data_IF_051227983546
#
_entry.id   IF_051227983546
#
_cell.length_a   1.000
_cell.length_b   1.000
_cell.length_c   1.000
_cell.angle_alpha   90.00
_cell.angle_beta   90.00
_cell.angle_gamma   90.00
#
_symmetry.space_group_name_H-M   'P 1'
#
loop_
_entity.id
_entity.type
_entity.pdbx_description
1 polymer ?
#
# COMPACT_ATOMS: atom_id res chain seq x y z
N UNK A 1 -27.41 13.80 -9.29
CA UNK A 1 -26.77 12.35 -10.23
C UNK A 1 -25.20 12.88 -10.09
N UNK A 2 -24.23 11.91 -10.21
CA UNK A 2 -22.46 12.42 -9.52
C UNK A 2 -22.04 12.71 -11.54
N UNK A 3 -21.20 14.08 -11.60
CA UNK A 3 -21.00 14.15 -12.63
C UNK A 3 -20.43 12.80 -13.38
N UNK A 4 -20.42 12.57 -14.53
CA UNK A 4 -19.83 11.59 -15.34
C UNK A 4 -18.73 11.60 -15.22
N UNK A 5 -17.86 10.20 -15.43
CA UNK A 5 -16.53 10.07 -15.15
C UNK A 5 -15.89 10.59 -16.54
N UNK A 6 -14.97 11.34 -16.56
CA UNK A 6 -14.73 11.85 -17.75
C UNK A 6 -13.52 10.99 -18.18
N UNK A 7 -13.11 11.06 -19.33
CA UNK A 7 -11.90 10.27 -19.80
C UNK A 7 -11.33 11.26 -20.53
N UNK A 8 -10.18 11.62 -20.82
CA UNK A 8 -9.23 12.24 -22.10
C UNK A 8 -9.12 11.51 -23.20
N UNK A 9 -9.26 10.91 -24.39
CA UNK A 9 -8.29 10.22 -25.21
C UNK A 9 -7.66 11.36 -26.03
N UNK A 10 -6.51 11.41 -26.28
CA UNK A 10 -5.58 12.34 -27.11
C UNK A 10 -4.62 11.51 -28.18
N UNK A 11 -4.83 11.67 -29.55
CA UNK A 11 -4.51 10.75 -30.42
C UNK A 11 -5.19 11.15 -31.67
N UNK A 12 -3.92 10.53 -33.10
CA UNK A 12 -5.09 10.33 -34.52
C UNK A 12 -5.85 9.51 -34.19
N UNK A 13 -7.65 9.90 -35.27
CA UNK A 13 -7.91 8.98 -35.54
C UNK A 13 -7.76 7.98 -36.19
N UNK A 14 -7.66 6.48 -35.58
CA UNK A 14 -7.10 5.59 -36.71
C UNK A 14 -7.82 4.19 -35.72
N UNK A 15 -7.59 2.78 -36.09
CA UNK A 15 -8.09 2.24 -35.52
C UNK A 15 -8.19 1.74 -34.14
N UNK A 16 -6.78 1.80 -33.79
CA UNK A 16 -6.40 1.84 -32.30
C UNK A 16 -7.52 2.57 -31.41
N UNK A 17 -7.02 3.93 -31.43
CA UNK A 17 -8.32 4.80 -31.04
C UNK A 17 -9.36 4.84 -31.41
N UNK A 18 -9.94 4.31 -32.26
CA UNK A 18 -11.35 3.82 -31.93
C UNK A 18 -11.84 2.46 -31.48
N UNK A 19 -11.25 1.88 -31.40
CA UNK A 19 -11.08 0.85 -30.31
C UNK A 19 -11.24 1.03 -28.99
N UNK A 20 -10.21 2.13 -28.51
CA UNK A 20 -9.78 2.47 -27.45
C UNK A 20 -11.25 3.38 -26.85
N UNK A 21 -11.67 4.15 -27.63
CA UNK A 21 -12.59 5.15 -27.22
C UNK A 21 -14.09 4.23 -26.95
N UNK A 22 -14.30 3.16 -28.11
CA UNK A 22 -15.62 2.09 -28.07
C UNK A 22 -15.56 1.10 -26.82
N UNK A 23 -14.06 0.83 -26.34
CA UNK A 23 -14.41 -0.09 -24.92
C UNK A 23 -14.83 0.60 -23.80
N UNK A 24 -13.83 2.24 -23.88
CA UNK A 24 -13.99 3.12 -22.48
C UNK A 24 -15.61 3.71 -22.54
N UNK A 25 -16.48 3.93 -23.52
CA UNK A 25 -17.62 4.90 -23.67
C UNK A 25 -18.26 3.91 -23.05
N UNK A 26 -18.32 2.79 -23.29
CA UNK A 26 -19.05 1.59 -22.12
C UNK A 26 -19.47 1.92 -20.31
N UNK A 27 -18.58 2.88 -19.87
CA UNK A 27 -18.24 3.34 -18.81
C UNK A 27 -18.26 4.40 -18.26
N UNK A 28 -17.78 5.21 -19.50
CA UNK A 28 -16.93 6.60 -19.32
C UNK A 28 -17.33 7.30 -19.97
N UNK A 29 -17.21 8.51 -19.95
CA UNK A 29 -17.46 10.06 -21.26
C UNK A 29 -15.95 9.73 -21.72
N UNK A 30 -16.20 9.62 -22.85
CA UNK A 30 -14.91 9.61 -23.27
C UNK A 30 -14.75 10.92 -24.38
N UNK A 31 -13.88 11.71 -23.85
CA UNK A 31 -13.54 12.78 -24.95
C UNK A 31 -12.35 12.83 -25.52
N UNK A 32 -12.17 12.93 -27.12
CA UNK A 32 -11.46 12.69 -27.45
C UNK A 32 -10.71 14.51 -28.26
N UNK A 33 -9.66 14.14 -28.55
CA UNK A 33 -9.09 15.42 -29.03
C UNK A 33 -7.52 14.57 -30.08
N UNK A 34 -7.25 15.56 -30.77
CA UNK A 34 -6.23 15.08 -31.60
C UNK A 34 -4.73 15.64 -31.62
N UNK A 35 -4.86 16.30 -30.47
CA UNK A 35 -3.83 16.90 -30.24
C UNK A 35 -3.67 17.57 -28.43
N UNK A 36 -2.98 17.77 -27.49
CA UNK A 36 -2.71 18.56 -26.48
C UNK A 36 -3.14 20.00 -26.76
N UNK A 37 -4.13 20.66 -25.99
CA UNK A 37 -5.13 21.77 -26.95
C UNK A 37 -5.14 22.65 -25.26
N UNK A 38 -5.20 23.77 -25.17
CA UNK A 38 -6.10 24.79 -24.56
C UNK A 38 -7.13 23.81 -23.69
N UNK A 39 -8.12 23.84 -24.61
CA UNK A 39 -9.46 23.08 -24.46
C UNK A 39 -9.51 21.96 -23.48
N UNK A 40 -8.18 21.14 -23.37
CA UNK A 40 -7.93 19.85 -22.26
C UNK A 40 -8.23 20.83 -20.53
N UNK A 41 -7.63 21.67 -20.72
CA UNK A 41 -7.82 22.61 -19.19
C UNK A 41 -9.38 22.61 -19.17
N UNK A 42 -10.26 22.75 -19.77
CA UNK A 42 -11.77 22.77 -19.24
C UNK A 42 -12.68 21.50 -18.54
N UNK A 43 -11.79 20.57 -19.04
CA UNK A 43 -12.45 19.12 -18.32
C UNK A 43 -11.66 18.52 -17.28
N UNK A 44 -12.25 17.95 -16.29
CA UNK A 44 -11.48 17.21 -15.48
C UNK A 44 -11.34 16.01 -14.99
N UNK A 45 -10.55 15.00 -16.04
CA UNK A 45 -10.47 13.77 -16.26
C UNK A 45 -10.14 13.08 -15.16
N UNK A 46 -10.91 12.02 -14.97
CA UNK A 46 -9.96 11.00 -13.95
C UNK A 46 -8.93 10.25 -14.70
N UNK A 47 -8.74 10.20 -15.64
CA UNK A 47 -7.05 9.57 -16.03
C UNK A 47 -7.09 10.61 -17.72
N UNK A 48 -6.40 10.56 -17.92
CA UNK A 48 -5.60 11.37 -19.72
C UNK A 48 -4.99 10.19 -20.66
N UNK A 49 -5.32 9.13 -21.88
CA UNK A 49 -4.73 7.82 -22.48
C UNK A 49 -4.27 8.95 -23.98
N UNK A 50 -2.90 9.34 -23.74
CA UNK A 50 -2.49 9.60 -24.78
C UNK A 50 -1.55 8.54 -25.64
N UNK A 51 -2.60 8.30 -27.11
CA UNK A 51 -1.80 7.43 -28.19
C UNK A 51 -1.55 8.16 -29.33
N UNK A 52 -0.53 8.11 -29.73
CA UNK A 52 0.43 8.32 -30.89
C UNK A 52 0.75 7.12 -32.01
N UNK A 53 0.39 7.08 -32.82
CA UNK A 53 0.65 6.37 -34.40
C UNK A 53 1.71 7.10 -34.62
N UNK A 54 3.09 6.04 -34.87
CA UNK A 54 4.50 6.11 -35.03
C UNK A 54 5.15 7.30 -35.18
N UNK A 55 5.88 7.99 -34.73
CA UNK A 55 6.62 9.06 -34.58
C UNK A 55 7.49 9.33 -34.03
N UNK A 56 8.47 10.42 -33.62
CA UNK A 56 9.69 10.05 -32.99
C UNK A 56 9.43 10.59 -32.11
N UNK A 57 10.13 10.50 -30.67
CA UNK A 57 9.70 10.18 -29.14
C UNK A 57 10.03 11.38 -28.59
N UNK A 58 9.96 12.58 -29.59
CA UNK A 58 9.91 13.88 -28.49
C UNK A 58 8.66 14.43 -29.07
N UNK A 59 8.51 14.01 -30.13
CA UNK A 59 6.72 14.41 -30.29
C UNK A 59 5.59 14.53 -29.00
N UNK A 60 6.17 13.17 -28.70
CA UNK A 60 5.15 12.72 -27.67
C UNK A 60 5.17 13.27 -26.21
N UNK A 61 6.89 13.55 -25.68
CA UNK A 61 7.39 14.21 -25.15
C UNK A 61 6.73 15.62 -24.72
N UNK A 62 6.67 16.38 -25.96
CA UNK A 62 6.51 17.43 -26.25
C UNK A 62 4.82 17.43 -25.63
N UNK A 63 4.10 16.64 -26.26
CA UNK A 63 2.67 16.69 -25.70
C UNK A 63 2.55 16.39 -24.25
N UNK A 64 2.89 15.47 -23.63
CA UNK A 64 3.02 14.72 -22.18
C UNK A 64 3.52 16.26 -21.18
N UNK A 65 4.47 16.94 -21.60
CA UNK A 65 4.83 17.72 -20.89
C UNK A 65 3.94 19.25 -21.05
N UNK A 66 3.28 19.10 -21.94
CA UNK A 66 2.46 20.64 -22.52
C UNK A 66 0.63 20.07 -21.35
N UNK A 67 0.57 18.94 -21.54
CA UNK A 67 -0.57 17.85 -20.87
C UNK A 67 -0.03 18.30 -18.98
N UNK A 68 1.04 18.35 -18.44
CA UNK A 68 1.08 17.96 -17.07
C UNK A 68 1.26 19.69 -16.69
N UNK A 69 1.51 20.50 -18.02
CA UNK A 69 1.46 21.76 -17.54
C UNK A 69 -0.17 22.27 -17.08
N UNK A 70 -1.16 21.41 -18.27
CA UNK A 70 -2.63 21.94 -18.19
C UNK A 70 -3.07 21.35 -16.81
N UNK A 71 -2.66 19.68 -16.57
CA UNK A 71 -3.51 18.86 -15.76
C UNK A 71 -2.23 18.33 -15.13
N UNK A 72 -1.48 19.21 -13.68
CA UNK A 72 -0.49 18.26 -13.27
C UNK A 72 -0.85 16.75 -12.80
N UNK A 73 -1.98 16.72 -12.10
CA UNK A 73 -2.73 15.98 -11.23
C UNK A 73 -3.31 15.07 -11.60
N UNK A 74 -3.55 15.04 -13.54
CA UNK A 74 -4.45 13.99 -14.05
C UNK A 74 -3.55 13.14 -14.12
N UNK A 75 -3.70 11.71 -14.31
CA UNK A 75 -2.87 10.44 -14.26
C UNK A 75 -3.11 10.15 -16.11
N UNK A 76 -1.34 10.06 -16.72
CA UNK A 76 -1.75 10.19 -18.02
C UNK A 76 -1.23 8.44 -19.04
N UNK A 77 -2.12 7.67 -19.61
CA UNK A 77 -1.22 6.62 -19.97
C UNK A 77 -0.73 6.86 -21.44
N UNK A 78 0.75 6.38 -21.99
CA UNK A 78 1.19 6.59 -22.88
C UNK A 78 0.78 5.01 -23.67
N UNK A 79 0.26 5.32 -25.21
CA UNK A 79 0.13 4.01 -25.82
C UNK A 79 0.75 4.48 -27.53
N UNK A 80 1.47 3.30 -27.88
CA UNK A 80 1.85 3.80 -29.24
C UNK A 80 1.30 2.51 -29.73
N UNK A 81 1.13 2.76 -31.45
CA UNK A 81 0.77 1.70 -32.45
C UNK A 81 2.22 1.67 -33.34
N UNK A 82 3.07 0.13 -33.79
CA UNK A 82 4.10 0.26 -34.05
C UNK A 82 4.15 0.53 -35.95
N UNK A 83 5.05 0.93 -36.46
CA UNK A 83 5.15 1.21 -38.33
C UNK A 83 4.74 0.05 -38.55
N UNK A 84 3.53 0.53 -39.75
CA UNK A 84 3.19 -0.35 -40.57
C UNK A 84 1.98 -1.21 -40.19
N UNK A 85 1.13 -1.19 -39.16
CA UNK A 85 -0.30 -2.24 -39.07
C UNK A 85 0.41 -3.47 -38.26
N UNK A 86 1.65 -3.80 -37.83
CA UNK A 86 1.62 -4.87 -37.55
C UNK A 86 1.75 -4.57 -35.98
N UNK A 87 1.45 -5.46 -35.23
CA UNK A 87 1.87 -4.78 -33.33
C UNK A 87 3.14 -4.50 -33.44
N UNK A 88 3.72 -3.62 -33.11
CA UNK A 88 4.82 -3.46 -32.51
C UNK A 88 4.87 -3.57 -31.01
N UNK A 89 5.74 -4.06 -30.47
CA UNK A 89 6.22 -4.23 -28.93
C UNK A 89 5.63 -2.88 -28.48
N UNK A 90 5.26 -2.74 -26.56
CA UNK A 90 5.74 -1.67 -26.61
C UNK A 90 7.12 -1.14 -26.22
N UNK A 91 6.66 0.30 -26.74
CA UNK A 91 8.28 1.47 -26.72
C UNK A 91 8.81 1.41 -25.24
N UNK A 92 9.51 0.61 -25.14
CA UNK A 92 10.56 0.64 -23.67
C UNK A 92 10.63 1.80 -23.11
N UNK A 93 11.52 2.93 -23.90
CA UNK A 93 11.75 3.68 -23.55
C UNK A 93 10.40 5.10 -23.42
N UNK A 94 9.46 4.98 -23.98
CA UNK A 94 8.34 5.88 -23.71
C UNK A 94 7.68 6.09 -22.39
N UNK A 95 7.90 4.49 -22.35
CA UNK A 95 7.26 3.83 -20.86
C UNK A 95 8.26 4.27 -19.48
N UNK A 96 9.50 4.69 -19.78
CA UNK A 96 10.48 5.05 -18.84
C UNK A 96 10.18 6.81 -18.53
N UNK A 97 9.59 7.19 -19.16
CA UNK A 97 8.78 8.69 -19.15
C UNK A 97 7.45 8.96 -19.08
N UNK A 98 6.72 7.68 -19.19
CA UNK A 98 5.15 8.20 -19.12
C UNK A 98 4.79 7.69 -17.62
N UNK A 99 5.67 7.82 -16.66
CA UNK A 99 5.06 7.04 -15.33
C UNK A 99 6.29 7.74 -14.53
N UNK A 100 6.17 8.97 -14.45
CA UNK A 100 7.08 9.50 -13.13
C UNK A 100 5.85 9.24 -11.90
N UNK A 101 6.33 7.67 -11.63
CA UNK A 101 6.55 7.74 -10.36
C UNK A 101 7.42 6.81 -9.74
N UNK A 102 8.13 6.90 -8.64
CA UNK A 102 9.36 5.76 -8.43
C UNK A 102 9.02 4.73 -7.28
N UNK A 103 9.11 3.47 -8.17
CA UNK A 103 8.57 2.60 -6.92
C UNK A 103 8.47 1.34 -7.93
N UNK A 104 7.42 1.05 -8.95
CA UNK A 104 6.76 0.27 -9.44
C UNK A 104 7.25 -0.13 -10.69
N UNK A 105 8.30 0.77 -11.01
CA UNK A 105 9.32 0.14 -12.37
C UNK A 105 9.27 -1.28 -12.83
N UNK A 106 9.99 -2.38 -11.61
CA UNK A 106 10.67 -3.52 -12.20
C UNK A 106 9.20 -4.82 -12.23
N UNK A 107 7.90 -4.12 -11.31
CA UNK A 107 7.41 -5.34 -11.59
C UNK A 107 5.88 -4.82 -12.55
N UNK A 108 6.27 -3.82 -13.01
CA UNK A 108 5.35 -3.38 -14.80
C UNK A 108 6.41 -4.20 -15.58
N UNK A 109 8.02 -4.06 -15.60
CA UNK A 109 8.37 -4.41 -16.97
C UNK A 109 8.59 -5.89 -16.83
N UNK A 110 8.38 -6.97 -15.54
CA UNK A 110 8.49 -7.83 -15.71
C UNK A 110 6.87 -8.55 -16.39
N UNK A 111 5.74 -7.78 -15.84
CA UNK A 111 4.36 -8.21 -16.31
C UNK A 111 4.56 -7.84 -18.25
N UNK A 112 5.10 -6.96 -19.08
CA UNK A 112 5.12 -6.34 -19.93
C UNK A 112 6.22 -7.30 -20.49
N UNK A 113 6.93 -7.59 -20.15
CA UNK A 113 8.20 -9.45 -20.81
C UNK A 113 7.23 -10.23 -20.81
N UNK A 114 5.63 -10.67 -20.25
CA UNK A 114 5.24 -11.56 -19.90
C UNK A 114 4.16 -11.24 -20.95
N UNK A 115 3.89 -10.34 -21.81
CA UNK A 115 2.81 -10.40 -22.59
C UNK A 115 3.33 -10.34 -24.42
N UNK A 116 5.21 -10.23 -23.95
CA UNK A 116 5.81 -10.46 -25.77
C UNK A 116 5.39 -12.21 -25.56
N UNK A 117 5.25 -12.98 -24.85
CA UNK A 117 5.34 -14.23 -24.94
C UNK A 117 3.66 -15.66 -25.28
N UNK A 118 2.81 -14.10 -25.04
CA UNK A 118 1.38 -14.89 -25.74
C UNK A 118 0.43 -14.40 -26.61
N UNK A 119 -0.04 -15.45 -27.32
CA UNK A 119 -0.53 -14.78 -29.02
C UNK A 119 -2.08 -14.44 -28.63
N UNK A 120 -2.14 -13.28 -28.62
CA UNK A 120 -3.38 -12.59 -27.91
C UNK A 120 -3.92 -11.43 -29.41
N UNK A 121 -5.56 -11.48 -29.68
CA UNK A 121 -5.15 -10.72 -30.62
C UNK A 121 -5.55 -9.01 -29.92
N UNK A 122 -5.46 -7.62 -30.53
CA UNK A 122 -5.20 -6.47 -30.66
C UNK A 122 -6.28 -5.96 -29.31
N UNK A 123 -7.64 -6.44 -29.52
CA UNK A 123 -8.77 -5.72 -28.33
C UNK A 123 -8.54 -6.86 -27.15
N UNK A 124 -7.98 -8.01 -27.22
CA UNK A 124 -7.81 -9.16 -26.11
C UNK A 124 -6.24 -8.17 -25.08
N UNK A 125 -5.53 -8.05 -25.73
CA UNK A 125 -4.18 -7.42 -25.35
C UNK A 125 -5.01 -5.98 -24.93
N UNK A 126 -5.45 -5.08 -25.05
CA UNK A 126 -6.49 -3.72 -24.62
C UNK A 126 -7.24 -4.39 -23.41
N UNK A 127 -8.00 -5.28 -23.40
CA UNK A 127 -8.32 -5.54 -22.62
C UNK A 127 -7.71 -6.24 -21.41
N UNK A 128 -6.79 -7.08 -21.17
CA UNK A 128 -6.00 -7.22 -20.24
C UNK A 128 -5.37 -6.04 -19.86
N UNK A 129 -4.58 -5.28 -20.71
CA UNK A 129 -3.57 -3.76 -20.54
C UNK A 129 -4.97 -2.95 -19.63
N UNK A 130 -6.05 -3.18 -20.09
CA UNK A 130 -7.13 -1.94 -19.38
C UNK A 130 -7.36 -2.77 -18.00
N UNK A 131 -7.74 -4.52 -17.83
CA UNK A 131 -7.43 -4.52 -16.56
C UNK A 131 -6.53 -4.86 -15.36
N UNK A 132 -5.18 -4.36 -16.14
CA UNK A 132 -4.52 -4.69 -15.21
C UNK A 132 -4.21 -2.78 -14.82
N UNK A 133 -4.29 -1.85 -15.30
CA UNK A 133 -4.45 -0.41 -15.18
C UNK A 133 -5.67 -0.14 -14.55
N UNK A 134 -6.78 -0.67 -14.70
CA UNK A 134 -8.01 -0.61 -13.87
C UNK A 134 -7.36 -0.62 -12.72
N UNK A 135 -7.35 -2.27 -12.23
CA UNK A 135 -6.59 -3.03 -11.06
C UNK A 135 -5.50 -2.00 -10.26
N UNK A 136 -4.67 -1.31 -11.27
CA UNK A 136 -3.08 -0.79 -10.36
C UNK A 136 -3.19 0.89 -9.96
N UNK A 137 -4.17 1.38 -11.37
CA UNK A 137 -4.37 2.95 -11.41
C UNK A 137 -5.60 3.42 -11.16
N UNK A 138 -6.74 2.66 -11.43
CA UNK A 138 -8.03 3.54 -10.56
C UNK A 138 -8.60 3.17 -9.86
N UNK A 139 -8.25 1.84 -9.13
CA UNK A 139 -8.79 1.64 -7.44
C UNK A 139 -7.54 2.73 -6.56
N UNK A 140 -6.46 3.29 -7.16
CA UNK A 140 -5.48 4.65 -6.47
C UNK A 140 -6.16 5.76 -6.63
N UNK A 141 -6.34 5.88 -7.87
CA UNK A 141 -7.11 7.62 -8.06
C UNK A 141 -8.24 7.74 -7.66
N UNK A 142 -9.39 6.97 -7.56
CA UNK A 142 -10.43 6.67 -6.54
C UNK A 142 -10.44 7.00 -4.59
N UNK A 143 -9.05 6.40 -4.55
CA UNK A 143 -7.94 6.69 -3.52
C UNK A 143 -6.96 7.66 -3.21
N UNK A 144 -7.07 8.94 -3.84
CA UNK A 144 -6.06 10.05 -3.23
C UNK A 144 -6.56 9.88 -1.97
N UNK A 145 -5.69 9.58 -0.91
CA UNK A 145 -5.94 9.47 -0.01
C UNK A 145 -6.42 11.17 0.23
N UNK A 146 -7.74 11.58 1.13
CA UNK A 146 -8.21 12.92 1.38
C UNK A 146 -7.12 12.97 2.28
N UNK A 147 -6.50 13.77 2.54
CA UNK A 147 -5.38 14.04 4.03
C UNK A 147 -6.39 13.51 5.33
N UNK A 148 -6.31 12.65 6.30
CA UNK A 148 -6.38 11.99 7.32
C UNK A 148 -7.34 13.31 8.04
N UNK A 149 -8.46 13.54 7.82
CA UNK A 149 -9.34 15.08 8.75
C UNK A 149 -8.95 14.40 10.03
N UNK A 150 -9.04 13.82 10.72
CA UNK A 150 -8.05 13.31 11.94
C UNK A 150 -7.31 14.49 11.68
N UNK A 151 -7.06 16.21 11.87
CA UNK A 151 -6.15 16.63 11.51
C UNK A 151 -4.77 16.19 12.09
N UNK A 152 -3.59 16.23 11.36
CA UNK A 152 -2.41 16.18 11.62
C UNK A 152 -2.41 16.85 12.97
N UNK A 153 -2.89 16.61 14.13
CA UNK A 153 -2.11 16.79 15.55
C UNK A 153 -1.28 16.41 15.27
N UNK A 154 0.01 17.42 15.20
CA UNK A 154 1.12 17.56 15.42
C UNK A 154 1.29 17.37 17.04
N UNK A 155 0.74 15.93 17.88
CA UNK A 155 2.23 15.11 18.01
C UNK A 155 3.56 15.35 17.43
N UNK A 156 3.98 16.51 16.91
CA UNK A 156 5.69 16.51 17.46
C UNK A 156 5.31 15.27 18.78
N UNK A 157 5.80 13.82 18.40
CA UNK A 157 6.50 13.68 19.73
C UNK A 157 7.19 14.14 19.93
N UNK A 158 7.16 15.41 21.07
CA UNK A 158 8.19 16.48 21.49
C UNK A 158 9.80 16.19 21.03
N UNK A 159 10.16 16.92 20.67
CA UNK A 159 11.74 15.73 20.28
C UNK A 159 12.25 16.05 21.98
N UNK A 160 12.38 15.03 21.85
CA UNK A 160 13.53 14.41 23.27
C UNK A 160 14.69 14.39 23.19
N UNK A 161 15.39 15.20 23.74
CA UNK A 161 16.34 16.02 23.58
C UNK A 161 17.63 15.40 23.73
N UNK A 162 17.02 13.86 24.13
CA UNK A 162 18.25 12.74 25.02
C UNK A 162 17.38 11.67 24.36
N UNK A 163 16.77 11.46 22.86
CA UNK A 163 16.09 9.98 23.33
C UNK A 163 16.48 9.68 21.53
N UNK A 164 16.51 7.91 21.44
CA UNK A 164 16.72 7.47 20.61
C UNK A 164 15.16 6.75 20.07
N UNK A 165 14.75 6.92 18.90
CA UNK A 165 13.94 6.70 18.45
C UNK A 165 13.93 5.63 16.87
N UNK A 166 13.06 4.30 17.02
CA UNK A 166 13.42 3.43 16.37
C UNK A 166 11.87 3.23 15.85
N UNK A 167 12.26 3.93 13.75
CA UNK A 167 10.77 3.63 13.43
C UNK A 167 10.51 2.32 12.35
N UNK A 168 9.99 1.72 12.60
CA UNK A 168 9.91 0.34 11.72
C UNK A 168 8.57 -0.29 10.77
N UNK A 169 7.90 1.09 11.18
CA UNK A 169 6.82 0.85 10.17
C UNK A 169 7.06 1.52 8.92
N UNK A 170 6.72 0.88 7.99
CA UNK A 170 7.43 1.64 6.83
C UNK A 170 8.82 1.40 7.05
N UNK A 171 9.81 2.26 5.91
CA UNK A 171 10.67 2.61 5.67
C UNK A 171 11.34 2.70 6.91
N UNK A 172 12.44 1.29 7.30
CA UNK A 172 13.44 1.44 8.56
C UNK A 172 14.01 3.08 9.08
N UNK A 173 13.98 3.68 9.79
CA UNK A 173 14.39 4.89 9.86
C UNK A 173 14.75 5.11 11.46
N UNK A 174 15.82 5.81 11.83
CA UNK A 174 16.32 5.74 13.50
C UNK A 174 16.88 6.96 13.51
N UNK A 175 16.09 7.51 14.62
CA UNK A 175 16.63 8.69 14.96
C UNK A 175 17.45 8.97 16.36
N UNK A 176 18.48 9.76 16.63
CA UNK A 176 19.20 9.65 17.98
C UNK A 176 18.91 11.71 18.34
N UNK A 177 18.71 11.76 19.09
CA UNK A 177 18.34 13.17 19.81
C UNK A 177 17.52 14.42 18.70
N UNK A 178 16.80 13.88 17.99
CA UNK A 178 15.62 14.25 16.88
C UNK A 178 16.35 14.01 15.46
N UNK A 179 17.59 13.62 15.59
CA UNK A 179 18.39 13.33 14.14
C UNK A 179 18.04 12.58 13.51
N UNK A 180 17.98 12.25 12.08
CA UNK A 180 17.52 10.78 11.53
C UNK A 180 19.05 10.70 11.39
N UNK A 181 19.23 9.01 11.60
CA UNK A 181 20.68 8.71 11.53
C UNK A 181 20.75 7.98 10.02
N UNK A 182 21.86 7.83 9.07
CA UNK A 182 22.33 7.91 7.84
C UNK A 182 21.74 6.32 7.77
N UNK A 183 20.98 5.93 6.75
CA UNK A 183 20.43 4.27 6.60
C UNK A 183 21.75 3.22 6.37
N UNK A 184 22.43 2.54 6.86
CA UNK A 184 22.70 0.86 6.51
C UNK A 184 22.24 0.42 5.24
N UNK A 185 23.11 0.57 4.60
CA UNK A 185 23.34 0.22 2.94
C UNK A 185 22.65 -1.52 2.61
N UNK A 186 23.66 -2.30 3.65
CA UNK A 186 23.37 -4.00 3.20
C UNK A 186 21.89 -4.16 4.02
N UNK A 187 20.48 -4.75 3.24
CA UNK A 187 19.03 -4.91 3.52
C UNK A 187 19.46 -5.74 5.08
N UNK A 188 20.35 -6.66 4.66
CA UNK A 188 20.88 -7.75 5.84
C UNK A 188 21.18 -6.80 7.29
N UNK A 189 21.99 -6.35 7.26
CA UNK A 189 22.51 -5.31 8.24
C UNK A 189 21.16 -4.42 8.96
N UNK A 190 20.45 -4.03 8.15
CA UNK A 190 19.59 -2.86 8.35
C UNK A 190 18.54 -3.89 9.19
N UNK A 191 18.24 -5.15 8.44
CA UNK A 191 17.17 -5.78 9.01
C UNK A 191 17.63 -6.30 10.66
N UNK A 192 19.29 -6.89 11.20
CA UNK A 192 20.18 -6.97 11.74
C UNK A 192 20.12 -6.33 13.37
N UNK A 193 20.21 -4.57 12.52
CA UNK A 193 20.01 -3.46 13.68
C UNK A 193 18.29 -3.33 13.97
N UNK A 194 17.57 -3.54 12.88
CA UNK A 194 15.81 -3.46 13.60
C UNK A 194 15.14 -5.05 14.53
N UNK A 195 15.91 -5.99 13.89
CA UNK A 195 15.79 -7.31 14.85
C UNK A 195 16.73 -6.91 16.34
N UNK A 196 17.82 -6.33 16.23
CA UNK A 196 17.90 -5.83 17.54
C UNK A 196 17.15 -4.77 18.50
N UNK A 197 16.80 -3.97 17.91
CA UNK A 197 15.85 -2.93 17.64
C UNK A 197 14.77 -3.22 18.68
N UNK A 198 14.15 -4.09 18.13
CA UNK A 198 12.92 -5.00 17.91
C UNK A 198 12.27 -5.74 19.55
N UNK A 199 13.62 -6.90 19.40
CA UNK A 199 14.19 -7.57 20.33
C UNK A 199 15.00 -7.14 21.64
N UNK A 200 15.56 -6.05 21.26
CA UNK A 200 17.21 -5.98 22.63
C UNK A 200 16.44 -5.80 24.05
N UNK A 201 15.05 -5.43 24.50
CA UNK A 201 14.93 -5.11 26.10
C UNK A 201 14.51 -6.47 26.48
N UNK A 202 14.98 -8.02 25.50
CA UNK A 202 15.13 -9.22 25.87
C UNK A 202 16.26 -9.70 25.67
N UNK A 203 16.46 -11.10 26.33
CA UNK A 203 17.25 -11.75 25.51
C UNK A 203 17.35 -12.71 24.67
N UNK A 204 18.12 -12.72 23.26
CA UNK A 204 18.05 -12.92 22.27
C UNK A 204 18.98 -14.20 21.65
N UNK A 205 18.31 -15.38 22.04
CA UNK A 205 19.67 -16.45 21.53
C UNK A 205 19.79 -16.70 19.94
N UNK A 206 21.49 -17.08 20.50
CA UNK A 206 21.98 -17.19 18.91
C UNK A 206 21.23 -17.83 18.03
N UNK A 207 20.90 -19.26 18.22
CA UNK A 207 20.58 -19.33 17.63
C UNK A 207 19.11 -19.18 16.83
N UNK A 208 18.20 -18.66 17.80
CA UNK A 208 16.87 -17.81 17.16
C UNK A 208 17.49 -16.64 16.43
N UNK A 209 18.46 -15.93 16.31
CA UNK A 209 19.08 -15.30 15.18
C UNK A 209 19.14 -16.11 14.00
N UNK A 210 19.90 -16.73 14.21
CA UNK A 210 20.45 -17.82 12.90
C UNK A 210 18.85 -18.28 12.33
N UNK A 211 17.94 -18.98 12.93
CA UNK A 211 16.86 -19.28 12.61
C UNK A 211 16.28 -18.43 12.01
N UNK A 212 16.09 -16.97 12.42
CA UNK A 212 15.22 -15.95 11.45
C UNK A 212 16.28 -15.83 10.42
N UNK A 213 17.20 -15.52 10.09
CA UNK A 213 18.33 -15.17 8.98
C UNK A 213 18.33 -15.77 8.22
N UNK A 214 18.78 -16.90 8.19
CA UNK A 214 19.83 -17.79 7.36
C UNK A 214 19.33 -19.26 7.62
N UNK A 215 18.06 -19.72 7.69
CA UNK A 215 17.28 -20.87 8.16
C UNK A 215 18.08 -22.04 7.25
N UNK A 216 18.36 -21.57 5.82
CA UNK A 216 18.82 -22.89 5.05
C UNK A 216 20.11 -23.06 5.30
N UNK A 217 20.78 -22.18 5.87
CA UNK A 217 22.65 -22.37 5.72
C UNK A 217 22.98 -23.71 6.99
N UNK A 218 23.95 -23.87 6.91
CA UNK A 218 25.21 -24.76 7.89
C UNK A 218 24.90 -24.24 8.90
N UNK A 219 25.59 -24.73 9.86
CA UNK A 219 25.54 -23.69 11.44
C UNK A 219 26.80 -23.43 11.47
N UNK A 220 27.63 -23.84 10.85
CA UNK A 220 29.53 -23.15 10.86
C UNK A 220 28.86 -21.67 10.10
N UNK A 221 28.43 -22.28 8.79
CA UNK A 221 28.51 -20.77 7.81
C UNK A 221 27.66 -19.84 8.07
N UNK A 222 26.54 -19.93 8.72
CA UNK A 222 25.43 -19.03 9.56
C UNK A 222 25.40 -18.29 10.65
N UNK A 223 26.97 -19.25 11.59
CA UNK A 223 26.83 -18.45 12.50
C UNK A 223 28.22 -17.42 12.06
N UNK A 224 28.94 -17.38 11.19
CA UNK A 224 30.09 -16.17 10.24
C UNK A 224 29.24 -15.43 10.21
N UNK A 225 28.33 -15.45 8.71
CA UNK A 225 27.48 -14.70 8.82
C UNK A 225 26.87 -13.74 9.42
N UNK A 226 26.32 -14.33 10.87
CA UNK A 226 25.74 -13.48 12.10
C UNK A 226 26.67 -12.54 12.65
N UNK A 227 28.15 -13.42 13.02
CA UNK A 227 29.34 -12.73 13.18
C UNK A 227 29.46 -11.18 12.66
N UNK A 228 29.63 -11.43 10.90
CA UNK A 228 30.01 -10.49 9.74
C UNK A 228 28.75 -9.17 10.31
N UNK A 229 27.70 -9.34 10.34
CA UNK A 229 26.38 -8.65 10.54
C UNK A 229 26.20 -8.20 11.89
N UNK A 230 26.49 -8.47 13.16
CA UNK A 230 26.92 -7.71 14.21
C UNK A 230 28.06 -7.18 14.16
N UNK A 231 29.33 -7.28 13.63
CA UNK A 231 30.12 -6.90 13.50
C UNK A 231 30.53 -5.43 12.86
N UNK A 232 29.45 -5.76 11.41
CA UNK A 232 28.87 -4.30 10.94
C UNK A 232 28.20 -3.64 11.43
N UNK A 233 26.87 -4.17 12.09
CA UNK A 233 26.15 -2.91 12.97
C UNK A 233 27.24 -2.69 14.29
N UNK A 234 27.62 -3.03 14.71
CA UNK A 234 28.31 -2.59 15.76
C UNK A 234 29.78 -1.11 15.36
N UNK A 235 30.14 -1.14 13.71
CA UNK A 235 30.59 -0.56 13.82
C UNK A 235 29.58 0.64 13.18
N UNK A 236 28.74 0.42 12.51
CA UNK A 236 27.90 0.76 12.27
C UNK A 236 27.19 2.41 13.27
N UNK A 237 27.17 1.37 14.96
CA UNK A 237 26.65 2.29 15.77
C UNK A 237 28.05 3.24 17.19
N UNK A 238 28.99 2.15 16.35
CA UNK A 238 30.42 3.24 16.87
C UNK A 238 30.85 4.49 16.38
N UNK A 239 30.37 4.40 14.71
CA UNK A 239 30.13 5.52 14.06
C UNK A 239 29.03 6.52 14.15
N UNK A 240 28.28 6.14 14.45
CA UNK A 240 26.47 7.22 14.10
C UNK A 240 26.42 7.55 16.06
N UNK A 241 26.18 6.19 16.49
CA UNK A 241 25.71 6.47 18.00
C UNK A 241 26.00 6.76 19.37
N UNK A 242 27.67 7.03 18.93
CA UNK A 242 28.26 7.28 20.23
C UNK A 242 28.21 5.92 21.03
N UNK A 243 28.69 6.06 22.44
CA UNK A 243 28.22 5.28 23.43
C UNK A 243 27.37 4.60 23.96
N UNK A 244 26.00 5.08 23.49
CA UNK A 244 24.53 4.93 23.63
C UNK A 244 24.14 3.53 23.91
N UNK A 245 24.66 2.80 23.27
CA UNK A 245 24.31 1.43 22.82
C UNK A 245 25.43 0.12 23.21
N UNK A 246 25.03 -0.78 23.77
CA UNK A 246 25.97 -1.75 23.86
C UNK A 246 25.34 -3.23 23.37
N UNK A 247 26.07 -3.82 22.73
CA UNK A 247 25.42 -4.98 22.13
C UNK A 247 26.60 -5.77 22.78
N UNK A 248 26.30 -6.79 23.82
CA UNK A 248 26.65 -7.57 24.63
C UNK A 248 26.47 -8.96 24.36
N UNK A 249 27.63 -10.03 24.62
CA UNK A 249 27.26 -11.33 24.19
C UNK A 249 27.44 -12.34 25.35
N UNK A 250 26.60 -13.14 26.14
CA UNK A 250 26.56 -14.10 27.02
C UNK A 250 25.61 -15.03 27.00
N UNK A 251 25.90 -16.22 27.84
CA UNK A 251 25.25 -17.22 28.18
C UNK A 251 24.47 -17.77 26.81
N UNK A 252 25.57 -17.50 25.26
CA UNK A 252 24.95 -18.12 24.24
C UNK A 252 24.04 -16.78 23.54
N UNK A 253 24.00 -15.90 24.40
CA UNK A 253 22.44 -15.03 23.94
C UNK A 253 23.63 -13.66 23.81
N UNK A 254 22.27 -12.45 22.67
CA UNK A 254 22.97 -11.63 22.71
C UNK A 254 21.58 -10.90 23.35
N UNK A 255 22.61 -9.38 23.62
CA UNK A 255 21.62 -8.34 25.15
C UNK A 255 21.89 -7.16 24.05
N UNK A 256 21.33 -6.45 24.43
CA UNK A 256 21.41 -4.76 23.61
C UNK A 256 20.73 -3.73 25.01
N UNK A 257 21.95 -3.24 25.36
CA UNK A 257 21.77 -2.41 26.11
C UNK A 257 21.25 -0.97 25.60
N UNK A 258 19.78 -0.20 25.91
CA UNK A 258 19.53 0.51 25.26
C UNK A 258 18.99 1.96 26.10
N UNK A 259 19.32 3.46 25.79
CA UNK A 259 18.99 4.21 26.67
C UNK A 259 17.41 4.46 27.00
N UNK A 260 17.06 4.77 28.57
CA UNK A 260 16.35 4.90 29.16
C UNK A 260 15.06 5.50 27.91
N UNK A 261 15.40 6.42 27.22
CA UNK A 261 14.45 7.50 26.62
C UNK A 261 14.12 6.71 25.45
N UNK A 262 14.41 5.42 25.47
CA UNK A 262 14.13 4.20 23.54
C UNK A 262 13.01 4.44 23.62
N UNK A 263 12.68 4.45 22.05
CA UNK A 263 10.94 4.06 21.32
C UNK A 263 11.58 3.15 20.76
N UNK A 264 10.43 2.93 20.17
CA UNK A 264 10.20 1.80 19.02
C UNK A 264 8.45 1.50 18.62
N UNK A 265 8.08 2.03 17.43
CA UNK A 265 6.88 2.44 16.79
C UNK A 265 6.29 0.83 16.90
N UNK A 266 6.74 -0.06 16.39
CA UNK A 266 6.20 -1.53 16.65
C UNK A 266 5.88 -2.17 17.77
N UNK A 267 6.78 -1.80 18.78
CA UNK A 267 6.55 -2.58 19.95
C UNK A 267 5.14 -1.38 20.82
N UNK A 268 5.47 0.06 20.38
CA UNK A 268 4.68 0.60 21.48
C UNK A 268 3.54 0.59 20.62
N UNK A 269 2.89 0.32 19.19
CA UNK A 269 1.63 -0.05 18.83
C UNK A 269 1.02 -1.63 19.10
N UNK A 270 1.89 -2.90 19.64
CA UNK A 270 1.38 -3.63 19.84
C UNK A 270 1.17 -3.74 21.60
N UNK A 271 1.51 -2.74 22.64
CA UNK A 271 1.19 -2.48 23.72
C UNK A 271 0.10 -1.76 23.44
N UNK A 272 -0.44 -1.03 22.47
CA UNK A 272 -1.97 -0.15 22.40
C UNK A 272 -3.12 -1.03 21.75
N UNK A 273 -2.70 -2.31 21.19
CA UNK A 273 -2.87 -3.10 20.85
C UNK A 273 -3.88 -4.39 22.10
N UNK A 274 -2.73 -4.43 22.87
CA UNK A 274 -2.88 -5.27 23.96
C UNK A 274 -3.93 -4.51 25.18
N UNK A 275 -3.44 -3.00 25.41
CA UNK A 275 -3.79 -2.04 26.11
C UNK A 275 -5.69 -1.87 25.79
N UNK A 276 -5.93 -1.51 24.41
CA UNK A 276 -7.12 -1.43 23.53
C UNK A 276 -8.50 -2.86 24.27
N UNK A 277 -7.49 -4.38 23.50
CA UNK A 277 -8.28 -4.95 24.26
C UNK A 277 -8.36 -5.46 25.69
N UNK A 278 -7.68 -4.97 26.61
CA UNK A 278 -8.07 -5.10 27.85
C UNK A 278 -9.04 -4.22 28.56
N UNK A 279 -9.34 -2.83 27.47
CA UNK A 279 -9.97 -1.55 28.01
C UNK A 279 -11.63 -2.01 27.24
N UNK A 280 -11.82 -3.21 26.10
CA UNK A 280 -13.21 -3.57 25.67
C UNK A 280 -13.27 -4.46 26.91
N UNK A 281 -12.34 -5.58 27.63
CA UNK A 281 -13.20 -6.11 28.19
C UNK A 281 -13.26 -5.90 29.80
N UNK A 282 -12.55 -4.43 30.07
CA UNK A 282 -13.46 -3.83 31.15
C UNK A 282 -14.55 -3.22 31.04
N UNK A 283 -15.36 -3.20 29.85
CA UNK A 283 -16.41 -2.37 28.99
C UNK A 283 -16.17 -0.83 28.68
N UNK A 284 -14.83 -0.43 28.69
CA UNK A 284 -14.42 0.96 28.91
C UNK A 284 -14.04 1.30 27.55
N UNK A 285 -15.52 1.31 26.82
CA UNK A 285 -15.00 1.31 24.93
C UNK A 285 -14.81 2.29 24.40
N UNK A 286 -14.78 4.09 25.18
CA UNK A 286 -14.37 5.09 24.79
C UNK A 286 -12.73 5.37 24.98
N UNK A 287 -12.29 4.44 25.96
CA UNK A 287 -11.08 4.51 26.21
C UNK A 287 -10.31 3.18 25.52
N UNK A 288 -10.87 2.58 24.86
CA UNK A 288 -10.24 1.51 23.65
C UNK A 288 -10.12 2.05 22.39
N UNK A 289 -11.64 2.85 22.28
CA UNK A 289 -11.60 3.98 21.03
C UNK A 289 -10.34 4.55 21.03
N UNK A 290 -9.84 5.57 21.71
CA UNK A 290 -8.85 6.52 21.89
C UNK A 290 -7.94 5.60 21.62
N UNK A 291 -6.95 4.78 22.36
CA UNK A 291 -6.25 3.74 22.22
C UNK A 291 -6.09 2.85 21.01
N UNK A 292 -7.06 2.91 20.46
CA UNK A 292 -6.72 2.13 18.73
C UNK A 292 -6.65 3.21 18.05
N UNK A 293 -7.16 3.90 17.95
CA UNK A 293 -6.90 5.34 17.16
C UNK A 293 -5.71 6.24 16.95
N UNK A 294 -4.88 5.52 18.83
CA UNK A 294 -3.26 5.88 18.67
C UNK A 294 -2.50 5.00 17.75
N UNK A 295 -2.77 3.75 18.29
CA UNK A 295 -2.54 2.18 17.37
C UNK A 295 -2.24 2.80 15.77
N UNK A 296 -3.11 2.92 15.46
CA UNK A 296 -3.17 3.18 13.86
C UNK A 296 -2.50 4.43 13.87
N UNK A 297 -2.14 5.12 14.10
CA UNK A 297 -1.05 6.52 14.29
C UNK A 297 0.23 6.14 13.68
N UNK A 298 0.40 4.91 14.29
CA UNK A 298 1.90 4.39 14.53
C UNK A 298 2.03 3.81 13.03
N UNK A 299 0.92 2.72 12.70
CA UNK A 299 0.76 1.71 11.82
C UNK A 299 0.83 3.02 10.23
N UNK A 300 2.02 3.24 9.68
CA UNK A 300 2.29 4.33 8.55
C UNK A 300 3.09 3.49 7.35
N UNK A 301 2.67 2.54 7.48
CA UNK A 301 3.39 0.93 6.69
C UNK A 301 3.80 -0.09 6.54
N UNK A 302 3.51 -1.25 6.19
CA UNK A 302 4.53 -2.29 6.47
C UNK A 302 5.60 -2.45 7.11
N UNK A 303 5.46 -3.26 8.37
CA UNK A 303 7.14 -3.59 8.93
C UNK A 303 7.93 -4.00 8.24
N UNK A 304 9.05 -2.63 8.45
CA UNK A 304 10.32 -2.65 7.18
C UNK A 304 10.22 -2.70 5.93
N UNK A 305 9.25 -1.74 5.48
CA UNK A 305 9.50 -1.77 4.33
C UNK A 305 10.73 -1.35 3.30
N UNK A 306 10.90 -2.06 2.28
CA UNK A 306 11.67 -1.74 1.70
C UNK A 306 12.96 -2.65 1.72
N UNK A 307 12.80 -3.54 2.74
CA UNK A 307 13.30 -4.89 2.76
C UNK A 307 13.08 -5.86 1.84
N UNK A 308 13.82 -6.15 0.74
CA UNK A 308 13.23 -6.61 -0.07
C UNK A 308 13.59 -8.18 -0.35
N UNK A 309 14.70 -8.03 0.63
CA UNK A 309 15.69 -9.60 0.74
C UNK A 309 14.34 -10.77 1.51
N UNK A 310 14.17 -11.64 0.99
CA UNK A 310 13.22 -12.79 2.36
C UNK A 310 14.11 -13.02 3.53
N UNK A 311 13.74 -12.20 4.55
CA UNK A 311 14.27 -12.83 6.24
C UNK A 311 13.14 -13.07 6.54
N UNK A 312 12.95 -14.39 7.46
CA UNK A 312 11.84 -15.09 7.79
C UNK A 312 11.66 -14.30 8.85
N UNK A 313 12.28 -14.12 9.77
CA UNK A 313 12.09 -12.87 11.13
C UNK A 313 10.85 -11.78 10.83
N UNK A 314 11.45 -11.50 9.67
CA UNK A 314 11.23 -10.00 9.14
C UNK A 314 9.62 -10.37 8.34
N UNK A 315 9.09 -11.34 7.76
CA UNK A 315 8.12 -11.40 7.19
C UNK A 315 6.95 -12.36 8.10
N UNK A 316 7.43 -13.18 9.20
CA UNK A 316 6.32 -13.38 9.80
C UNK A 316 6.14 -12.28 10.95
N UNK A 317 7.14 -11.29 11.19
CA UNK A 317 7.05 -10.29 12.30
C UNK A 317 5.84 -9.31 11.20
N UNK A 318 5.80 -9.14 9.84
CA UNK A 318 5.23 -7.92 9.22
C UNK A 318 4.13 -8.96 8.96
N UNK A 319 3.71 -9.83 8.81
CA UNK A 319 2.16 -10.46 8.93
C UNK A 319 1.85 -10.57 9.92
N UNK A 320 1.97 -10.36 11.42
CA UNK A 320 1.68 -10.70 12.56
C UNK A 320 1.25 -9.39 12.77
N UNK A 321 2.00 -8.11 12.65
CA UNK A 321 1.65 -7.01 12.66
C UNK A 321 0.37 -6.54 11.92
N UNK A 322 0.24 -6.77 10.65
CA UNK A 322 -0.49 -6.40 9.90
C UNK A 322 -1.61 -7.14 10.48
N UNK A 323 -2.01 -8.56 10.69
CA UNK A 323 -3.17 -8.87 11.33
C UNK A 323 -3.55 -8.35 12.16
N UNK A 324 -2.66 -7.80 13.44
CA UNK A 324 -3.35 -6.91 14.63
C UNK A 324 -3.80 -5.44 13.95
N UNK A 325 -3.02 -4.86 13.03
CA UNK A 325 -3.63 -3.47 12.07
C UNK A 325 -5.25 -3.74 11.43
N UNK A 326 -5.13 -5.00 11.33
CA UNK A 326 -6.55 -5.28 10.17
C UNK A 326 -7.70 -5.65 11.66
N UNK A 327 -7.10 -6.23 12.85
CA UNK A 327 -8.19 -6.40 13.54
C UNK A 327 -8.31 -5.23 14.76
N UNK A 328 -7.40 -4.21 14.41
CA UNK A 328 -7.67 -2.91 15.36
C UNK A 328 -8.67 -1.93 14.15
N UNK A 329 -8.54 -2.09 13.00
CA UNK A 329 -9.60 -1.34 12.10
C UNK A 329 -11.15 -1.90 12.07
N UNK A 330 -10.55 -3.58 12.01
CA UNK A 330 -12.27 -4.05 12.15
C UNK A 330 -13.01 -3.61 13.73
N UNK A 331 -12.31 -3.53 14.56
CA UNK A 331 -12.69 -3.17 15.63
C UNK A 331 -13.43 -1.68 16.12
N UNK A 332 -12.52 -0.68 15.24
CA UNK A 332 -12.65 1.01 15.41
C UNK A 332 -13.98 0.59 14.38
N UNK A 333 -14.25 -0.22 13.51
CA UNK A 333 -15.13 -0.24 12.62
C UNK A 333 -16.60 -0.55 13.12
N UNK A 334 -16.54 -1.32 14.21
CA UNK A 334 -17.90 -1.53 15.08
C UNK A 334 -18.27 0.12 15.95
N UNK A 335 -17.24 -0.28 16.47
CA UNK A 335 -17.11 1.15 17.76
C UNK A 335 -17.21 2.59 17.63
N UNK A 336 -17.16 2.76 15.78
CA UNK A 336 -17.71 4.02 15.14
C UNK A 336 -19.19 3.40 14.74
N UNK A 337 -19.42 2.38 13.98
CA UNK A 337 -20.61 1.88 13.81
C UNK A 337 -22.40 2.37 15.26
N UNK A 338 -21.39 1.75 16.15
CA UNK A 338 -21.92 1.98 17.45
C UNK A 338 -22.34 3.19 18.01
N UNK A 339 -21.36 4.40 17.42
CA UNK A 339 -21.63 5.59 18.26
C UNK A 339 -22.47 6.50 16.94
N UNK A 340 -22.89 6.15 15.70
CA UNK A 340 -23.28 6.73 14.39
C UNK A 340 -22.17 7.32 13.73
N UNK A 341 -20.62 6.72 13.87
CA UNK A 341 -19.55 7.92 13.36
C UNK A 341 -19.39 6.82 12.00
N UNK A 342 -20.92 7.18 10.54
CA UNK A 342 -20.56 6.23 9.96
C UNK A 342 -19.98 6.75 9.05
N UNK A 343 -18.70 8.07 9.07
CA UNK A 343 -17.77 8.20 7.63
C UNK A 343 -16.48 7.45 8.26
N UNK A 344 -16.54 7.32 9.65
CA UNK A 344 -14.87 6.75 10.23
C UNK A 344 -15.17 5.17 10.05
N UNK A 345 -16.45 4.40 10.08
CA UNK A 345 -16.63 3.34 9.77
C UNK A 345 -16.59 2.63 8.32
N UNK A 346 -16.65 4.00 7.87
CA UNK A 346 -16.80 3.74 6.34
C UNK A 346 -14.71 3.45 5.88
N UNK A 347 -14.61 4.55 6.12
CA UNK A 347 -12.79 4.58 5.85
C UNK A 347 -11.97 3.34 6.73
N UNK A 348 -12.53 2.67 7.80
CA UNK A 348 -11.51 1.66 8.24
C UNK A 348 -12.11 0.84 7.92
N UNK A 349 -13.68 0.59 7.36
CA UNK A 349 -13.62 -1.19 6.71
C UNK A 349 -13.14 -0.36 5.04
N UNK A 350 -12.51 0.52 4.36
CA UNK A 350 -12.21 0.68 3.36
C UNK A 350 -10.79 0.42 2.88
N UNK A 351 -9.71 0.80 4.06
CA UNK A 351 -8.57 0.39 4.24
C UNK A 351 -8.29 -0.71 4.89
N UNK A 352 -9.27 -1.95 5.51
CA UNK A 352 -9.48 -3.12 5.34
C UNK A 352 -9.35 -3.52 4.26
N UNK A 353 -9.60 -3.38 3.04
CA UNK A 353 -10.51 -3.57 1.89
C UNK A 353 -9.09 -3.44 1.18
N UNK A 354 -8.49 -2.39 1.39
CA UNK A 354 -6.79 -2.41 0.47
C UNK A 354 -6.32 -3.03 1.04
N UNK A 355 -5.93 -3.61 2.07
CA UNK A 355 -5.14 -4.55 2.47
C UNK A 355 -5.42 -5.54 2.13
N UNK A 356 -6.88 -6.35 2.20
CA UNK A 356 -7.06 -7.43 1.69
C UNK A 356 -8.69 -7.50 1.15
N UNK A 357 -8.96 -7.37 -0.19
CA UNK A 357 -10.31 -7.25 -0.73
C UNK A 357 -11.18 -8.77 -0.09
N UNK A 358 -10.74 -9.66 -0.22
CA UNK A 358 -11.32 -11.02 0.18
C UNK A 358 -11.90 -11.07 1.77
N UNK A 359 -11.63 -9.51 2.48
CA UNK A 359 -12.34 -9.95 3.81
C UNK A 359 -13.50 -9.15 4.20
N UNK A 360 -14.42 -10.45 4.08
CA UNK A 360 -16.16 -10.56 3.93
C UNK A 360 -16.44 -9.84 5.12
N UNK A 361 -16.43 -9.43 6.16
CA UNK A 361 -16.70 -8.90 7.41
C UNK A 361 -16.84 -7.44 6.88
N UNK A 362 -15.55 -6.85 6.43
CA UNK A 362 -15.40 -5.66 5.93
C UNK A 362 -16.32 -5.15 5.14
N UNK A 363 -16.88 -6.24 3.84
CA UNK A 363 -18.03 -5.70 2.44
C UNK A 363 -19.24 -5.63 4.03
N UNK A 364 -19.49 -6.74 4.78
CA UNK A 364 -20.41 -6.98 5.32
C UNK A 364 -21.07 -5.75 6.69
N UNK A 365 -19.57 -5.19 6.98
CA UNK A 365 -19.80 -4.05 7.83
C UNK A 365 -20.32 -2.45 6.50
N UNK A 366 -19.77 -2.44 5.66
CA UNK A 366 -20.27 -1.36 4.67
C UNK A 366 -21.44 -1.59 4.10
N UNK A 367 -21.85 -2.89 3.49
CA UNK A 367 -23.49 -3.36 3.38
C UNK A 367 -24.42 -2.69 4.52
N UNK A 368 -23.99 -3.11 5.73
CA UNK A 368 -25.22 -2.27 6.91
C UNK A 368 -24.84 -0.83 6.72
N UNK A 369 -23.53 -0.69 6.74
CA UNK A 369 -23.66 1.16 7.11
C UNK A 369 -24.27 1.85 5.66
N UNK A 370 -24.02 1.63 4.38
CA UNK A 370 -24.86 2.10 3.44
C UNK A 370 -26.31 1.54 3.40
N UNK A 371 -26.33 0.98 4.25
CA UNK A 371 -27.82 0.77 4.05
C UNK A 371 -28.58 1.62 5.41
N UNK A 372 -27.84 1.94 6.59
CA UNK A 372 -28.42 2.77 7.89
C UNK A 372 -28.08 4.06 7.06
N UNK A 373 -27.19 4.43 6.04
CA UNK A 373 -27.54 5.79 6.16
C UNK A 373 -28.20 6.08 4.50
N UNK A 374 -29.36 5.13 4.29
CA UNK A 374 -29.97 5.23 2.81
C UNK A 374 -29.57 5.11 1.90
N UNK A 375 -27.98 4.60 1.37
CA UNK A 375 -27.37 4.73 0.28
C UNK A 375 -27.44 2.99 -0.35
N UNK A 376 -28.86 2.65 -0.60
CA UNK A 376 -29.13 1.22 -0.99
C UNK A 376 -27.77 0.78 -2.26
N UNK A 377 -27.99 1.94 -3.29
CA UNK A 377 -27.37 1.69 -4.56
C UNK A 377 -25.84 1.03 -4.29
N UNK A 378 -25.14 1.88 -2.82
CA UNK A 378 -23.68 1.08 -2.59
C UNK A 378 -23.46 0.13 -2.06
N UNK A 379 -24.68 0.06 -1.06
CA UNK A 379 -24.79 -1.61 -0.77
C UNK A 379 -24.85 -2.71 -1.42
N UNK A 380 -25.89 -2.61 -2.48
CA UNK A 380 -25.51 -3.30 -3.72
C UNK A 380 -24.25 -3.64 -4.39
N UNK A 381 -23.37 -2.51 -4.62
CA UNK A 381 -22.32 -2.48 -5.40
C UNK A 381 -21.26 -3.12 -4.68
N UNK A 382 -21.68 -3.01 -3.08
CA UNK A 382 -20.37 -3.80 -2.39
C UNK A 382 -20.44 -4.87 -2.10
N UNK A 383 -21.88 -5.76 -1.91
CA UNK A 383 -21.92 -6.92 -2.66
C UNK A 383 -21.42 -7.41 -4.17
N UNK A 384 -21.56 -6.83 -4.81
CA UNK A 384 -20.91 -7.58 -6.17
C UNK A 384 -19.06 -7.43 -5.98
N UNK A 385 -18.92 -6.28 -5.28
CA UNK A 385 -17.67 -6.06 -5.15
C UNK A 385 -16.48 -7.13 -4.41
N UNK A 386 -17.57 -7.91 -3.13
CA UNK A 386 -17.32 -9.16 -2.39
C UNK A 386 -17.37 -10.51 -3.22
N UNK A 387 -18.18 -10.42 -4.13
CA UNK A 387 -18.36 -11.91 -4.26
C UNK A 387 -17.54 -11.67 -5.52
N UNK A 388 -16.99 -10.99 -6.37
CA UNK A 388 -15.90 -10.56 -7.70
C UNK A 388 -14.30 -10.65 -6.61
N UNK A 389 -14.32 -10.16 -5.95
CA UNK A 389 -12.96 -10.01 -4.75
C UNK A 389 -12.80 -11.48 -4.94
N UNK A 390 -13.64 -12.44 -3.71
CA UNK A 390 -13.93 -13.66 -3.46
C UNK A 390 -13.70 -14.69 -4.70
N UNK A 391 -14.26 -14.70 -5.79
CA UNK A 391 -13.80 -15.45 -6.61
C UNK A 391 -12.78 -15.42 -7.88
N UNK A 392 -12.46 -14.34 -8.26
CA UNK A 392 -10.97 -13.72 -8.67
C UNK A 392 -9.56 -14.20 -7.80
N UNK A 393 -10.13 -14.30 -6.44
CA UNK A 393 -8.65 -14.38 -5.78
C UNK A 393 -8.65 -15.79 -4.75
N UNK A 394 -9.51 -16.21 -4.44
CA UNK A 394 -9.86 -17.86 -3.82
C UNK A 394 -11.10 -19.02 -4.35
N UNK A 395 -11.58 -18.07 -5.76
CA UNK A 395 -12.14 -19.18 -6.07
C UNK A 395 -13.46 -19.55 -5.60
N UNK A 396 -14.00 -18.71 -4.39
CA UNK A 396 -15.20 -19.19 -3.64
C UNK A 396 -16.42 -18.06 -3.55
N UNK A 397 -17.65 -18.53 -3.49
CA UNK A 397 -18.81 -18.01 -3.60
C UNK A 397 -18.28 -16.54 -1.74
N UNK A 398 -18.97 -16.21 -1.51
CA UNK A 398 -19.48 -15.68 -0.49
C UNK A 398 -19.88 -16.33 0.78
N UNK A 399 -19.82 -16.20 2.00
CA UNK A 399 -20.39 -16.93 3.45
C UNK A 399 -21.90 -16.70 3.19
N UNK A 400 -22.85 -17.76 3.81
CA UNK A 400 -23.87 -17.48 4.07
C UNK A 400 -24.89 -16.38 4.66
N UNK A 401 -23.74 -15.65 5.63
CA UNK A 401 -24.18 -14.72 6.29
C UNK A 401 -23.76 -13.31 5.81
N UNK A 402 -23.41 -13.54 4.44
CA UNK A 402 -22.86 -12.27 3.56
C UNK A 402 -24.36 -12.33 2.49
N UNK A 403 -24.55 -13.26 1.83
CA UNK A 403 -25.74 -13.51 0.81
C UNK A 403 -27.37 -13.06 1.59
N UNK A 404 -27.42 -13.72 2.58
CA UNK A 404 -28.55 -13.05 3.85
C UNK A 404 -28.20 -11.87 4.11
N UNK A 405 -27.33 -10.97 4.35
CA UNK A 405 -27.63 -9.93 4.87
C UNK A 405 -27.58 -8.98 3.40
N UNK A 406 -27.44 -9.75 2.07
CA UNK A 406 -27.67 -8.99 0.88
C UNK A 406 -29.42 -8.98 0.22
N UNK A 407 -30.03 -9.98 0.57
CA UNK A 407 -31.32 -10.24 0.56
C UNK A 407 -32.18 -9.53 1.44
N UNK A 408 -32.08 -9.05 2.85
CA UNK A 408 -32.04 -8.06 3.23
C UNK A 408 -31.89 -6.55 2.94
N UNK A 409 -31.01 -6.51 2.75
CA UNK A 409 -31.01 -4.76 1.75
C UNK A 409 -31.63 -4.76 0.86
N UNK A 410 -31.83 -5.67 0.31
CA UNK A 410 -32.45 -5.57 -1.15
C UNK A 410 -34.38 -5.86 -0.47
N UNK A 411 -34.77 -6.27 0.53
CA UNK A 411 -35.66 -6.61 0.73
C UNK A 411 -36.21 -5.47 1.93
N UNK A 412 -36.13 -4.69 1.96
CA UNK A 412 -35.78 -3.38 2.84
C UNK A 412 -35.80 -3.78 4.55
N UNK A 413 -35.52 -4.50 4.86
CA UNK A 413 -35.77 -5.66 6.46
C UNK A 413 -34.29 -5.75 6.95
N UNK A 414 -33.56 -4.36 7.15
CA UNK A 414 -32.37 -4.21 7.86
C UNK A 414 -32.22 -3.01 9.10
#
# INVERSE_FOLDING_TARGET
MLPPKIVLLIGNRGESVQAIQQSLSAHYQVVLFHKVEKEVSWFNPIAVILHQNGGPADEVMGQLHQLKQLKPEAPVMLCHSGQQGQPGGPYLEGIQAALAWPGELSRMRALLLSWEQKRFSLAGRLRMAWRTVRRLFFHRVALQPQPSLLPPVSMEMAPVSNGLDARLFGPFELRMDGRVLPPIRSEVNRAMLAYLLYNGPERMPRHKIIEGFWPDSNEEAARNCLNVAISSVRKYWREMGGDHLEICFQDNAYCLQLPDAYRNDARAFLKLWEQGKSLERAHRMDEALNVYRQACRLYTGDFLEGISRNIDWVESTRSKLREAYLSILDRLSCLFMERGLYQEAEEACQEILEIDDCIESAHRQLIILYYKTNRRGRALRQYAMCCQALQDRLGVSPFRETEELYHKAINGGL
#
